data_IF_173918326058
#
_entry.id   IF_173918326058
#
_cell.length_a   1.000
_cell.length_b   1.000
_cell.length_c   1.000
_cell.angle_alpha   90.00
_cell.angle_beta   90.00
_cell.angle_gamma   90.00
#
_symmetry.space_group_name_H-M   'P 1'
#
loop_
_entity.id
_entity.type
_entity.pdbx_description
1 polymer ?
#
# COMPACT_ATOMS: atom_id res chain seq x y z
N UNK A 1 13.69 6.81 3.07
CA UNK A 1 13.50 8.35 3.46
C UNK A 1 12.13 8.67 4.00
N UNK A 2 11.79 9.27 4.99
CA UNK A 2 11.01 9.68 5.65
C UNK A 2 9.81 10.84 4.60
N UNK A 3 8.61 10.51 4.42
CA UNK A 3 7.34 11.87 3.81
C UNK A 3 7.85 13.18 4.47
N UNK A 4 8.50 13.82 3.58
CA UNK A 4 8.53 15.43 4.06
C UNK A 4 6.96 15.93 4.70
N UNK A 5 7.23 16.34 5.03
CA UNK A 5 6.03 17.23 5.98
C UNK A 5 5.16 18.39 5.00
N UNK A 6 4.16 17.92 4.56
CA UNK A 6 3.05 18.38 3.69
C UNK A 6 2.24 17.64 2.17
N UNK A 7 2.97 16.24 2.17
CA UNK A 7 2.30 15.52 0.91
C UNK A 7 1.19 14.36 1.39
N UNK A 8 0.56 13.95 1.22
CA UNK A 8 -0.25 12.92 1.51
C UNK A 8 0.34 12.14 0.92
N UNK A 9 0.23 10.33 1.76
CA UNK A 9 0.70 9.24 0.66
C UNK A 9 -0.24 9.47 -0.19
N UNK A 10 -1.73 9.86 -0.21
CA UNK A 10 -2.17 9.90 -1.82
C UNK A 10 -1.77 10.73 -3.06
N UNK A 11 -0.98 11.40 -2.65
CA UNK A 11 -0.58 12.32 -3.46
C UNK A 11 0.75 11.68 -4.12
N UNK A 12 1.32 10.93 -3.68
CA UNK A 12 2.29 10.02 -4.02
C UNK A 12 1.56 8.31 -5.16
N UNK A 13 0.20 8.77 -5.42
CA UNK A 13 -0.59 7.87 -6.26
C UNK A 13 -0.75 8.61 -7.57
N UNK A 14 0.33 8.91 -8.32
CA UNK A 14 0.10 9.47 -9.66
C UNK A 14 -0.56 8.88 -10.86
N UNK A 15 -1.62 9.11 -10.89
CA UNK A 15 -2.55 8.37 -12.12
C UNK A 15 -3.20 7.27 -11.66
N UNK A 16 -2.96 5.83 -12.89
CA UNK A 16 -3.60 4.93 -12.70
C UNK A 16 -2.44 4.00 -11.58
N UNK A 17 -2.82 3.14 -11.27
CA UNK A 17 -2.10 2.03 -9.95
C UNK A 17 -2.96 0.90 -9.90
N UNK A 18 -1.97 -0.64 -9.76
CA UNK A 18 -2.40 -1.52 -9.52
C UNK A 18 -2.34 -2.02 -7.74
N UNK A 19 -4.05 -2.07 -7.53
CA UNK A 19 -4.20 -2.54 -6.54
C UNK A 19 -3.78 -4.13 -6.01
N UNK A 20 -3.03 -4.44 -4.81
CA UNK A 20 -2.41 -5.58 -4.29
C UNK A 20 -3.54 -5.73 -3.37
N UNK A 21 -4.46 -7.01 -2.79
CA UNK A 21 -5.02 -6.81 -1.94
C UNK A 21 -3.95 -7.93 -1.18
N UNK A 22 -3.96 -8.10 -0.02
CA UNK A 22 -3.50 -9.15 1.36
C UNK A 22 -4.36 -9.37 2.09
N UNK A 23 -4.38 -10.21 2.95
CA UNK A 23 -5.13 -10.73 3.84
C UNK A 23 -5.20 -10.17 5.29
N UNK A 24 -3.14 -10.03 5.56
CA UNK A 24 -2.75 -9.81 6.82
C UNK A 24 -1.28 -8.52 6.56
N UNK A 25 -1.64 -7.41 7.12
CA UNK A 25 -0.45 -6.31 7.15
C UNK A 25 1.15 -6.69 6.83
N UNK A 26 0.89 -8.04 7.86
CA UNK A 26 2.64 -8.59 7.93
C UNK A 26 2.66 -9.29 6.47
N UNK A 27 1.96 -9.48 5.42
CA UNK A 27 1.99 -10.08 4.08
C UNK A 27 2.36 -8.93 3.41
N UNK A 28 1.53 -8.06 3.34
CA UNK A 28 1.01 -6.61 2.53
C UNK A 28 2.67 -6.46 2.31
N UNK A 29 3.35 -5.59 4.18
CA UNK A 29 4.70 -5.31 4.30
C UNK A 29 6.28 -6.48 3.40
N UNK A 30 5.42 -7.59 3.36
CA UNK A 30 6.47 -8.83 2.61
C UNK A 30 6.58 -8.61 1.51
N UNK A 31 5.14 -8.15 0.60
CA UNK A 31 5.04 -8.00 -0.53
C UNK A 31 5.69 -6.83 -1.27
N UNK A 32 5.98 -5.54 -0.73
CA UNK A 32 6.43 -4.50 -0.60
C UNK A 32 7.51 -4.55 -0.83
N UNK A 33 8.26 -5.05 0.23
CA UNK A 33 9.92 -5.10 0.13
C UNK A 33 10.03 -6.19 -1.16
N UNK A 34 9.55 -7.00 -1.35
CA UNK A 34 10.05 -7.90 -2.35
C UNK A 34 9.80 -7.77 -3.84
N UNK A 35 8.85 -7.00 -4.22
CA UNK A 35 8.83 -5.61 -5.10
C UNK A 35 9.62 -5.06 -5.66
N UNK A 36 9.90 -3.91 -5.59
CA UNK A 36 11.10 -3.61 -6.09
C UNK A 36 12.13 -2.58 -4.75
N UNK A 37 12.15 -3.62 -3.72
CA UNK A 37 12.87 -3.06 -2.35
C UNK A 37 12.62 -1.53 -1.63
N UNK A 38 12.22 -0.71 -2.70
CA UNK A 38 11.37 0.87 -1.99
C UNK A 38 10.04 1.04 -1.78
N UNK A 39 9.65 1.15 -0.60
CA UNK A 39 8.11 1.13 -0.30
C UNK A 39 7.82 2.63 0.54
N UNK A 40 6.76 3.05 0.22
CA UNK A 40 6.52 4.01 0.98
C UNK A 40 5.01 3.49 2.09
N UNK A 41 5.62 3.41 3.29
CA UNK A 41 4.67 3.33 4.05
C UNK A 41 3.77 4.12 4.69
N UNK A 42 2.73 3.44 4.57
CA UNK A 42 0.91 4.89 4.74
C UNK A 42 0.12 4.46 5.64
N UNK A 43 -0.88 5.37 6.47
CA UNK A 43 -1.89 4.56 6.67
C UNK A 43 -2.76 5.26 6.27
N UNK A 44 -3.94 4.43 6.65
CA UNK A 44 -5.59 5.14 6.32
C UNK A 44 -6.71 4.20 7.16
N UNK A 45 -7.24 5.88 8.02
CA UNK A 45 -8.47 4.82 9.23
C UNK A 45 -7.60 4.06 9.90
N UNK A 46 -6.02 3.99 10.38
CA UNK A 46 -5.33 3.11 11.02
C UNK A 46 -5.00 2.02 10.54
N UNK A 47 -5.49 1.33 9.58
CA UNK A 47 -4.70 0.38 8.34
C UNK A 47 -3.56 0.85 7.80
N UNK A 48 -2.76 -0.02 7.46
CA UNK A 48 -1.20 0.37 7.16
C UNK A 48 -1.68 -0.28 5.45
N UNK A 49 -0.98 0.26 5.06
CA UNK A 49 -1.02 0.22 3.02
C UNK A 49 0.74 0.45 2.77
N UNK A 50 1.01 -0.31 1.49
CA UNK A 50 2.39 0.49 1.07
C UNK A 50 2.20 1.34 -0.66
N UNK A 51 3.22 2.06 -0.67
CA UNK A 51 2.96 2.39 -2.28
C UNK A 51 4.68 2.29 -2.83
N UNK A 52 4.03 1.33 -4.11
CA UNK A 52 5.69 0.79 -4.63
C UNK A 52 5.37 1.27 -5.53
N UNK A 53 6.47 2.00 -6.25
CA UNK A 53 6.59 2.72 -7.91
C UNK A 53 7.63 1.64 -8.76
N UNK A 54 7.51 1.12 -10.44
CA UNK A 54 8.10 0.70 -10.60
C UNK A 54 8.69 1.59 -12.20
N UNK A 55 9.30 2.70 -12.28
CA UNK A 55 8.98 3.34 -12.95
C UNK A 55 7.66 4.22 -13.67
N UNK A 56 7.16 3.12 -14.74
CA UNK A 56 5.82 4.00 -14.83
C UNK A 56 4.77 3.10 -13.81
N UNK A 57 4.86 2.48 -13.65
CA UNK A 57 3.83 1.55 -12.75
C UNK A 57 3.55 1.81 -11.27
N UNK A 58 2.71 2.40 -10.65
CA UNK A 58 2.35 2.12 -9.39
C UNK A 58 1.71 0.88 -8.36
N UNK A 59 1.80 0.70 -7.49
CA UNK A 59 1.03 -0.36 -6.89
C UNK A 59 1.21 0.01 -5.47
N UNK A 60 -0.32 -0.32 -5.41
CA UNK A 60 -0.98 0.02 -3.86
C UNK A 60 -0.83 -1.13 -3.25
N UNK A 61 -0.47 -1.66 -2.12
CA UNK A 61 -1.16 -2.76 -1.59
C UNK A 61 -1.49 -2.55 0.05
N UNK A 62 -2.86 -3.02 -0.32
CA UNK A 62 -3.31 -3.05 1.26
C UNK A 62 -3.86 -4.57 1.62
N UNK A 63 -4.34 -4.15 3.35
CA UNK A 63 -4.44 -5.30 3.83
C UNK A 63 -6.13 -5.37 3.88
N UNK A 64 -7.07 -6.58 3.80
CA UNK A 64 -8.36 -6.17 4.30
C UNK A 64 -8.15 -6.65 5.73
N UNK A 65 -7.29 -7.15 6.75
CA UNK A 65 -7.29 -7.32 7.75
C UNK A 65 -8.46 -8.41 8.27
N UNK A 66 -8.14 -9.50 7.66
CA UNK A 66 -9.43 -10.61 7.60
C UNK A 66 -10.70 -10.39 6.34
N UNK A 67 -11.72 -11.23 6.81
CA UNK A 67 -13.07 -11.26 6.30
C UNK A 67 -13.47 -9.81 6.33
N UNK A 68 -14.06 -8.87 5.16
CA UNK A 68 -14.65 -7.85 5.13
C UNK A 68 -16.46 -8.33 5.09
N UNK A 69 -16.46 -9.48 4.55
CA UNK A 69 -17.84 -9.41 4.29
C UNK A 69 -18.28 -11.43 4.73
N UNK A 70 -19.26 -11.25 5.15
CA UNK A 70 -19.61 -12.91 5.65
C UNK A 70 -20.60 -12.90 5.41
N UNK A 71 -21.76 -14.31 5.37
CA UNK A 71 -22.85 -14.79 5.16
C UNK A 71 -23.54 -14.11 5.96
N UNK A 72 -25.30 -13.98 6.06
CA UNK A 72 -26.45 -13.42 6.80
C UNK A 72 -27.00 -14.82 7.03
#
# INVERSE_FOLDING_TARGET
MPVKSGKSCRDSIEGGYVLVISEKPKAGAAISRALYGDSIECREAGVPYWIVRNGKRTYVIASTAGHLFTLS
#
